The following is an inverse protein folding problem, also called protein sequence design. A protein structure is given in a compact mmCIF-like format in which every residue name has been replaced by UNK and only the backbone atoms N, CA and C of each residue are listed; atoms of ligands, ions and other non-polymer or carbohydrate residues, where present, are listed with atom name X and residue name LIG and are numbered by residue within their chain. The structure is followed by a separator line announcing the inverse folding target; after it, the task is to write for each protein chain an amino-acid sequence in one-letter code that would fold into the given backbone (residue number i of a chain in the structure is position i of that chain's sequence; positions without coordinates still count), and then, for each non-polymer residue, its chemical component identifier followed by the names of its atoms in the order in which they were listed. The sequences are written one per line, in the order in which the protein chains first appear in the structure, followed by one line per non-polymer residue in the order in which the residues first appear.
data_IF_929232557407
#
_entry.id   IF_929232557407
#
_cell.length_a   1.000
_cell.length_b   1.000
_cell.length_c   1.000
_cell.angle_alpha   90.00
_cell.angle_beta   90.00
_cell.angle_gamma   90.00
#
_symmetry.space_group_name_H-M   'P 1'
#
loop_
_entity.id
_entity.type
_entity.pdbx_description
1 polymer ?
#
# COMPACT_ATOMS: atom_id res chain seq x y z
N UNK A 1 2.60 10.20 51.66
CA UNK A 1 2.78 9.61 50.26
C UNK A 1 3.30 10.04 49.12
N UNK A 2 3.84 10.81 48.31
CA UNK A 2 4.59 11.38 47.43
C UNK A 2 4.25 11.08 46.03
N UNK A 3 3.33 11.42 45.02
CA UNK A 3 2.89 11.16 43.97
C UNK A 3 3.12 12.59 43.22
N UNK A 4 4.43 12.94 42.77
CA UNK A 4 5.15 14.06 42.21
C UNK A 4 4.47 14.51 40.70
N UNK A 5 4.03 13.28 40.53
CA UNK A 5 4.26 12.72 38.80
C UNK A 5 2.79 13.19 37.70
N UNK A 6 1.91 14.00 38.37
CA UNK A 6 0.53 14.34 37.99
C UNK A 6 0.81 16.21 38.16
N UNK A 7 1.55 16.45 39.18
CA UNK A 7 1.29 17.87 39.46
C UNK A 7 -0.32 18.55 40.34
N UNK A 8 -0.71 19.45 39.59
CA UNK A 8 -1.33 20.03 40.45
C UNK A 8 -3.02 19.07 40.39
N UNK A 9 -2.83 18.01 39.28
CA UNK A 9 -3.54 17.49 38.72
C UNK A 9 -4.04 16.02 40.02
N UNK A 10 -2.30 15.78 40.47
CA UNK A 10 -2.80 14.91 41.86
C UNK A 10 -3.80 14.87 42.98
N UNK A 11 -3.89 16.56 42.71
CA UNK A 11 -5.23 17.29 44.10
C UNK A 11 -6.36 16.64 43.75
N UNK A 12 -6.86 15.88 42.81
CA UNK A 12 -8.00 15.53 42.58
C UNK A 12 -8.11 14.01 42.82
N UNK A 13 -9.30 13.40 42.84
CA UNK A 13 -9.75 12.27 42.67
C UNK A 13 -9.43 11.54 41.17
N UNK A 14 -8.90 10.27 41.31
CA UNK A 14 -9.73 9.84 39.97
C UNK A 14 -10.53 9.99 39.28
N UNK A 15 -12.00 10.20 40.00
CA UNK A 15 -12.95 10.01 39.33
C UNK A 15 -13.29 11.70 38.19
N UNK A 16 -12.62 12.24 39.02
CA UNK A 16 -12.56 13.91 38.57
C UNK A 16 -11.39 13.97 37.39
N UNK A 17 -10.46 13.58 37.51
CA UNK A 17 -9.41 13.43 36.41
C UNK A 17 -9.88 12.67 35.43
N UNK A 18 -10.12 11.73 34.94
CA UNK A 18 -11.18 10.89 34.40
C UNK A 18 -11.78 11.72 33.45
N UNK A 19 -12.97 12.32 34.23
CA UNK A 19 -14.24 13.24 33.31
C UNK A 19 -13.42 14.47 32.64
N UNK A 20 -11.48 14.86 33.15
CA UNK A 20 -10.97 15.83 32.16
C UNK A 20 -10.51 15.15 31.36
N UNK A 21 -10.19 13.64 31.15
CA UNK A 21 -9.17 13.30 30.18
C UNK A 21 -10.57 12.44 29.27
N UNK A 22 -11.52 12.08 29.67
CA UNK A 22 -12.73 11.97 29.08
C UNK A 22 -13.22 13.19 27.57
N UNK A 23 -12.46 14.53 27.97
CA UNK A 23 -12.63 15.19 26.77
C UNK A 23 -11.66 15.18 26.00
N UNK A 24 -10.48 14.38 26.03
CA UNK A 24 -9.48 14.17 24.87
C UNK A 24 -9.48 12.97 24.27
N UNK A 25 -10.84 12.52 24.21
CA UNK A 25 -10.92 11.26 22.99
C UNK A 25 -11.43 11.98 22.32
N UNK A 26 -10.75 10.79 20.61
CA UNK A 26 -10.74 11.41 19.61
C UNK A 26 -12.14 11.92 18.89
N UNK A 27 -12.86 13.16 18.69
CA UNK A 27 -14.12 12.50 18.25
C UNK A 27 -13.99 13.51 16.93
N UNK A 28 -14.95 13.42 16.10
CA UNK A 28 -15.37 14.07 14.48
C UNK A 28 -14.63 13.24 13.43
N UNK A 29 -16.00 13.59 12.73
CA UNK A 29 -16.20 12.91 11.05
C UNK A 29 -15.14 13.62 10.15
N UNK A 30 -14.47 13.13 9.49
CA UNK A 30 -13.75 13.32 8.07
C UNK A 30 -14.99 13.06 6.95
N UNK A 31 -15.22 14.08 6.12
CA UNK A 31 -15.98 14.07 4.84
C UNK A 31 -15.22 13.90 3.99
N UNK A 32 -15.22 13.89 2.84
CA UNK A 32 -14.88 13.25 1.66
C UNK A 32 -13.99 14.75 1.16
N UNK A 33 -14.64 16.18 1.20
CA UNK A 33 -14.46 17.32 1.12
C UNK A 33 -13.74 17.90 2.47
N UNK A 34 -14.03 17.91 3.67
CA UNK A 34 -13.67 18.40 4.49
C UNK A 34 -13.26 17.75 5.70
N UNK A 35 -11.97 18.31 6.10
CA UNK A 35 -11.06 17.33 7.08
C UNK A 35 -11.84 17.63 8.39
N UNK A 36 -12.02 16.87 9.63
CA UNK A 36 -12.23 17.83 11.09
C UNK A 36 -11.26 17.36 11.65
N UNK A 37 -10.42 18.51 12.15
CA UNK A 37 -9.71 18.70 13.42
C UNK A 37 -9.80 17.60 14.38
N UNK A 38 -9.48 16.22 14.95
CA UNK A 38 -9.58 15.91 16.06
C UNK A 38 -8.67 16.11 17.24
N UNK A 39 -9.21 15.38 18.36
CA UNK A 39 -9.03 16.31 19.49
C UNK A 39 -7.46 16.21 20.20
N UNK A 40 -6.51 17.56 20.40
CA UNK A 40 -5.36 17.72 20.24
C UNK A 40 -5.02 17.17 21.72
N UNK A 41 -4.19 15.78 21.39
CA UNK A 41 -3.00 14.87 22.05
C UNK A 41 -2.40 15.73 22.66
N UNK A 42 -1.95 16.94 22.31
CA UNK A 42 -0.24 17.87 22.80
C UNK A 42 -0.34 17.14 24.38
N UNK A 43 -1.24 17.38 24.69
CA UNK A 43 -0.73 17.04 26.79
C UNK A 43 0.02 15.75 26.94
N UNK A 44 -0.43 14.24 26.26
CA UNK A 44 0.15 13.77 26.34
C UNK A 44 1.78 13.79 26.26
N UNK A 45 2.36 14.76 25.51
CA UNK A 45 3.91 15.21 25.86
C UNK A 45 3.94 15.94 26.94
N UNK A 46 3.11 16.43 27.92
CA UNK A 46 2.94 16.78 29.27
C UNK A 46 4.35 16.51 30.53
N UNK A 47 4.06 15.00 30.67
CA UNK A 47 4.63 14.43 31.68
C UNK A 47 4.25 12.84 31.15
N UNK A 48 5.31 11.79 31.81
CA UNK A 48 4.94 10.63 31.91
C UNK A 48 3.82 9.99 32.58
N UNK A 49 3.49 10.57 33.32
CA UNK A 49 2.37 9.91 34.14
C UNK A 49 1.57 10.33 33.72
N UNK A 50 0.96 11.84 33.30
CA UNK A 50 0.00 12.02 32.47
C UNK A 50 -0.25 11.17 31.20
N UNK A 51 0.89 10.92 30.34
CA UNK A 51 0.52 9.97 29.25
C UNK A 51 -0.29 8.89 29.55
N UNK A 52 0.70 8.58 30.26
CA UNK A 52 -0.10 6.53 30.90
C UNK A 52 -1.23 6.98 31.27
N UNK A 53 -1.89 7.64 32.26
CA UNK A 53 -3.21 7.66 32.62
C UNK A 53 -3.96 8.39 31.78
N UNK A 54 -3.42 8.62 30.92
CA UNK A 54 -4.66 9.22 29.44
C UNK A 54 -4.64 8.35 28.76
N UNK A 55 -3.63 7.98 28.19
CA UNK A 55 -3.58 6.85 27.04
C UNK A 55 -4.47 5.84 27.16
N UNK A 56 -4.26 5.33 28.77
CA UNK A 56 -4.74 3.80 28.90
C UNK A 56 -6.23 4.30 28.72
N UNK A 57 -7.13 5.58 29.17
CA UNK A 57 -8.22 5.88 29.20
C UNK A 57 -9.06 5.83 27.71
N UNK A 58 -7.91 6.52 26.95
CA UNK A 58 -8.18 6.74 25.57
C UNK A 58 -8.08 5.42 24.80
N UNK A 59 -7.68 4.52 24.52
CA UNK A 59 -7.55 3.16 23.82
C UNK A 59 -8.17 1.83 24.39
N UNK A 60 -8.16 2.24 25.91
CA UNK A 60 -8.55 1.04 26.33
C UNK A 60 -10.29 0.83 25.73
N UNK A 61 -10.44 -0.65 25.53
CA UNK A 61 -11.80 -0.54 24.81
C UNK A 61 -11.83 -0.36 23.66
N UNK A 62 -11.07 0.10 22.95
CA UNK A 62 -10.80 0.87 21.76
C UNK A 62 -10.55 -0.25 20.62
N UNK A 63 -11.50 0.24 19.35
CA UNK A 63 -11.33 -0.62 18.07
C UNK A 63 -10.82 0.34 17.04
N UNK A 64 -9.74 0.14 16.60
CA UNK A 64 -9.44 0.97 15.30
C UNK A 64 -9.53 0.28 13.97
N UNK A 65 -10.40 0.48 13.22
CA UNK A 65 -11.21 -0.26 12.09
C UNK A 65 -10.27 0.64 10.69
N UNK A 66 -9.92 -0.05 9.56
CA UNK A 66 -9.52 0.24 8.24
C UNK A 66 -10.19 -0.43 7.25
N UNK A 67 -11.45 0.49 6.91
CA UNK A 67 -12.07 -0.06 5.48
C UNK A 67 -11.06 0.32 4.14
N UNK A 68 -10.76 -0.74 4.04
CA UNK A 68 -9.81 -0.74 2.61
C UNK A 68 -11.00 -1.44 1.39
N UNK A 69 -11.10 -0.37 0.67
CA UNK A 69 -11.98 -0.87 -0.74
C UNK A 69 -11.22 -1.31 -1.69
N UNK A 70 -11.68 -1.81 -2.80
CA UNK A 70 -10.95 -1.99 -4.11
C UNK A 70 -11.29 -0.86 -5.44
N UNK A 71 -12.24 -0.11 -4.73
CA UNK A 71 -12.94 1.27 -5.83
C UNK A 71 -11.79 2.14 -5.85
N UNK A 72 -11.22 2.25 -7.47
CA UNK A 72 -9.79 3.44 -7.76
C UNK A 72 -10.70 4.39 -8.48
N UNK A 73 -10.44 5.80 -7.48
CA UNK A 73 -10.92 6.91 -7.84
C UNK A 73 -9.52 7.66 -8.05
N UNK A 74 -10.00 8.15 -9.51
CA UNK A 74 -9.00 9.08 -10.79
C UNK A 74 -8.26 10.00 -9.46
N UNK A 75 -9.00 10.81 -9.16
CA UNK A 75 -8.15 11.58 -7.99
C UNK A 75 -7.67 11.56 -6.49
N UNK A 76 -7.30 10.32 -6.34
CA UNK A 76 -6.67 9.56 -5.19
C UNK A 76 -6.77 10.15 -4.30
N UNK A 77 -8.55 10.79 -3.96
CA UNK A 77 -9.28 11.71 -2.56
C UNK A 77 -9.34 10.55 -1.26
N UNK A 78 -8.94 9.50 -1.46
CA UNK A 78 -9.19 8.41 -0.19
C UNK A 78 -8.09 6.66 -1.10
N UNK A 79 -7.55 6.34 0.07
CA UNK A 79 -7.10 5.50 0.07
C UNK A 79 -7.54 4.39 0.78
N UNK A 80 -7.82 4.79 2.10
CA UNK A 80 -8.54 3.85 3.43
C UNK A 80 -9.51 4.97 3.96
N UNK A 81 -10.17 4.41 4.87
CA UNK A 81 -11.04 5.10 6.09
C UNK A 81 -10.71 4.71 6.97
N UNK A 82 -10.77 5.30 8.15
CA UNK A 82 -10.27 4.96 9.34
C UNK A 82 -10.97 4.81 10.53
N UNK A 83 -11.52 4.06 11.16
CA UNK A 83 -12.41 4.23 12.58
C UNK A 83 -11.96 4.37 13.53
N UNK A 84 -12.44 5.12 14.86
CA UNK A 84 -12.06 5.00 16.14
C UNK A 84 -13.68 4.39 16.84
N UNK A 85 -13.39 3.08 17.02
CA UNK A 85 -15.32 2.85 17.73
C UNK A 85 -14.58 2.57 19.47
N UNK A 86 -15.41 3.25 20.45
CA UNK A 86 -15.29 2.84 21.71
C UNK A 86 -16.40 2.02 22.42
N UNK A 87 -16.23 1.26 22.88
CA UNK A 87 -17.79 0.67 23.66
C UNK A 87 -17.49 -0.93 24.00
N UNK A 88 -18.78 -1.20 24.57
CA UNK A 88 -18.83 -2.95 25.08
C UNK A 88 -19.00 -3.02 23.49
N UNK A 89 -18.06 -4.59 23.01
CA UNK A 89 -18.27 -5.24 22.48
C UNK A 89 -19.86 -5.42 21.74
N UNK A 90 -20.44 -5.45 21.66
CA UNK A 90 -21.27 -6.12 21.47
C UNK A 90 -22.69 -4.66 21.40
N UNK A 91 -22.38 -4.09 21.28
CA UNK A 91 -23.52 -2.82 20.76
C UNK A 91 -22.46 -1.89 19.77
N UNK A 92 -21.53 -1.92 19.67
CA UNK A 92 -20.41 -1.01 18.56
C UNK A 92 -20.46 -1.34 17.04
N UNK A 93 -21.71 -2.30 16.99
CA UNK A 93 -21.62 -1.89 15.53
C UNK A 93 -22.86 -1.36 15.27
N UNK A 94 -23.78 -0.55 15.99
CA UNK A 94 -24.95 -0.34 15.99
C UNK A 94 -24.43 1.45 15.98
N UNK A 95 -23.71 1.30 17.21
CA UNK A 95 -23.25 2.73 17.25
C UNK A 95 -22.43 3.55 15.88
N UNK A 96 -22.79 5.01 16.08
CA UNK A 96 -21.52 5.93 15.00
C UNK A 96 -20.29 5.72 15.40
N UNK A 97 -19.40 5.70 14.75
CA UNK A 97 -17.65 5.49 15.00
C UNK A 97 -17.53 7.41 15.62
N UNK A 98 -16.52 6.80 16.80
CA UNK A 98 -16.41 8.26 17.76
C UNK A 98 -15.56 8.95 16.82
N UNK A 99 -14.27 8.57 15.58
CA UNK A 99 -14.19 9.17 14.92
C UNK A 99 -13.80 8.85 13.90
N UNK A 100 -13.86 9.60 12.85
CA UNK A 100 -13.34 8.86 11.71
C UNK A 100 -12.40 9.77 11.35
N UNK A 101 -11.45 9.05 9.80
CA UNK A 101 -10.75 9.82 9.34
C UNK A 101 -10.79 9.09 7.99
N UNK A 102 -10.46 9.91 6.66
CA UNK A 102 -10.31 9.78 5.29
C UNK A 102 -8.94 9.69 5.22
N UNK A 103 -8.27 8.94 4.53
CA UNK A 103 -6.84 8.99 4.63
C UNK A 103 -6.60 8.88 2.92
N UNK A 104 -5.73 9.59 2.25
CA UNK A 104 -5.55 9.87 0.91
C UNK A 104 -4.43 9.22 0.67
N UNK A 105 -3.40 8.96 1.21
CA UNK A 105 -2.14 7.94 0.82
C UNK A 105 -1.67 7.89 2.33
N UNK A 106 -0.42 7.42 2.51
CA UNK A 106 0.11 6.69 3.65
C UNK A 106 1.32 7.91 4.00
N UNK A 107 1.39 8.76 3.51
CA UNK A 107 1.67 10.32 4.05
C UNK A 107 1.14 11.04 4.73
N UNK A 108 -0.18 10.95 3.82
CA UNK A 108 -1.25 11.95 4.90
C UNK A 108 -1.94 10.83 6.39
N UNK A 109 -1.50 9.72 6.33
CA UNK A 109 -1.39 8.85 7.63
C UNK A 109 -0.43 9.22 8.69
N UNK A 110 0.53 9.37 7.82
CA UNK A 110 1.96 9.65 8.82
C UNK A 110 1.76 10.81 9.52
N UNK A 111 1.52 11.69 8.31
CA UNK A 111 1.25 13.72 9.23
C UNK A 111 0.30 13.84 9.90
N UNK A 112 -0.18 12.87 10.25
CA UNK A 112 -1.60 12.50 10.95
C UNK A 112 -1.55 11.61 12.58
N UNK A 113 -0.62 11.06 12.46
CA UNK A 113 0.65 10.62 13.56
C UNK A 113 0.25 9.34 13.90
N UNK A 114 -0.25 8.76 12.82
CA UNK A 114 -0.65 7.18 12.67
C UNK A 114 0.58 6.32 12.85
N UNK A 115 1.73 6.90 12.22
CA UNK A 115 3.06 6.11 12.62
C UNK A 115 3.50 6.33 13.88
N UNK A 116 2.53 6.95 15.00
CA UNK A 116 3.30 6.81 16.28
C UNK A 116 2.12 6.64 16.91
N UNK A 117 1.02 5.91 16.58
CA UNK A 117 -0.27 5.21 17.37
C UNK A 117 -0.06 4.06 18.47
N UNK A 118 0.25 4.51 19.45
CA UNK A 118 0.19 3.09 20.53
C UNK A 118 -0.77 1.99 20.02
N UNK A 119 -0.50 1.42 19.03
CA UNK A 119 -1.20 -0.22 18.87
C UNK A 119 -1.15 -0.86 20.06
N UNK A 120 0.06 -1.29 20.16
CA UNK A 120 -0.32 -2.19 21.74
C UNK A 120 -1.07 -1.61 23.11
N UNK A 121 -1.54 -0.20 23.07
CA UNK A 121 -2.96 -0.47 24.07
C UNK A 121 -3.90 -0.47 22.90
N UNK A 122 -4.02 -0.72 21.74
CA UNK A 122 -5.46 -0.46 20.88
C UNK A 122 -6.30 -1.85 21.74
N UNK A 123 -7.30 -2.58 21.97
CA UNK A 123 -7.49 -3.49 22.36
C UNK A 123 -8.03 -4.24 20.82
N UNK A 124 -8.12 -3.86 19.78
CA UNK A 124 -8.07 -5.03 18.57
C UNK A 124 -8.33 -3.76 17.46
N UNK A 125 -7.06 -4.10 16.34
CA UNK A 125 -7.43 -3.40 15.36
C UNK A 125 -7.45 -4.25 14.32
N UNK A 126 -8.82 -3.63 13.41
CA UNK A 126 -9.44 -4.66 12.17
C UNK A 126 -9.10 -3.46 11.34
N UNK A 127 -8.82 -5.03 10.04
CA UNK A 127 -8.86 -4.63 8.20
C UNK A 127 -9.85 -4.92 7.77
N UNK A 128 -11.17 -4.10 7.41
CA UNK A 128 -12.03 -4.89 6.90
C UNK A 128 -11.97 -4.71 5.35
N UNK A 129 -11.80 -5.48 4.49
CA UNK A 129 -11.44 -6.03 3.20
C UNK A 129 -12.54 -5.79 2.17
N UNK A 130 -12.70 -5.19 1.42
CA UNK A 130 -14.42 -5.22 0.54
C UNK A 130 -13.85 -6.11 -0.49
N UNK A 131 -14.38 -7.21 -1.31
CA UNK A 131 -14.03 -7.99 -2.78
C UNK A 131 -14.11 -7.00 -3.93
N UNK A 132 -12.98 -7.04 -4.58
CA UNK A 132 -13.27 -6.40 -6.43
C UNK A 132 -14.14 -7.11 -6.90
N UNK A 133 -14.55 -6.48 -8.08
CA UNK A 133 -15.22 -7.03 -8.85
C UNK A 133 -14.34 -8.38 -9.86
N UNK A 134 -15.13 -9.21 -9.75
CA UNK A 134 -14.60 -10.29 -10.70
C UNK A 134 -14.34 -9.96 -11.78
N UNK A 135 -14.62 -8.94 -13.06
CA UNK A 135 -15.02 -8.38 -14.21
C UNK A 135 -14.16 -7.84 -14.28
N UNK A 136 -13.33 -7.31 -13.30
CA UNK A 136 -12.44 -6.07 -13.44
C UNK A 136 -11.12 -6.31 -12.29
N UNK A 137 -9.73 -6.87 -12.91
CA UNK A 137 -8.55 -7.18 -12.63
C UNK A 137 -8.12 -6.11 -12.14
N UNK A 138 -8.06 -4.95 -12.38
CA UNK A 138 -7.39 -3.92 -12.05
C UNK A 138 -7.92 -3.44 -10.77
N UNK A 139 -9.36 -4.02 -10.40
CA UNK A 139 -9.73 -3.48 -8.53
C UNK A 139 -8.88 -4.49 -7.71
N UNK A 140 -8.56 -6.11 -8.54
CA UNK A 140 -7.86 -6.55 -7.33
C UNK A 140 -6.36 -5.55 -7.61
N UNK A 141 -5.91 -5.37 -8.23
CA UNK A 141 -4.73 -5.01 -8.26
C UNK A 141 -4.43 -4.01 -7.56
N UNK A 142 -5.72 -2.80 -7.70
CA UNK A 142 -6.19 -1.53 -6.66
C UNK A 142 -5.95 -1.87 -5.17
N UNK A 143 -6.74 -3.02 -4.72
CA UNK A 143 -6.98 -3.46 -3.34
C UNK A 143 -5.48 -3.92 -2.81
N UNK A 144 -5.25 -4.95 -3.62
CA UNK A 144 -3.68 -5.36 -2.83
C UNK A 144 -2.86 -4.40 -2.77
N UNK A 145 -2.70 -3.17 -3.52
CA UNK A 145 -1.85 -2.42 -3.67
C UNK A 145 -2.20 -1.59 -2.29
N UNK A 146 -3.36 -0.81 -2.08
CA UNK A 146 -3.73 -0.46 -0.85
C UNK A 146 -3.27 -1.32 0.55
N UNK A 147 -3.72 -2.67 -0.10
CA UNK A 147 -3.74 -3.65 1.13
C UNK A 147 -1.92 -3.37 1.92
N UNK A 148 -0.63 -3.42 0.73
CA UNK A 148 0.21 -3.44 0.76
C UNK A 148 0.60 -2.31 1.59
N UNK A 149 -0.04 -1.10 1.39
CA UNK A 149 0.34 -0.10 1.94
C UNK A 149 -0.10 0.09 3.37
N UNK A 150 -1.25 -0.67 3.80
CA UNK A 150 -1.85 -0.60 5.36
C UNK A 150 -0.74 -1.26 6.47
N UNK A 151 0.00 -2.76 5.41
CA UNK A 151 1.12 -3.84 5.98
C UNK A 151 2.10 -2.89 6.14
N UNK A 152 2.76 -2.14 5.30
CA UNK A 152 3.67 -0.94 5.91
C UNK A 152 3.66 0.06 6.57
N UNK A 153 1.96 0.37 6.79
CA UNK A 153 2.12 0.95 8.22
C UNK A 153 2.17 0.07 9.49
N UNK A 154 1.40 -0.70 9.46
CA UNK A 154 1.31 -1.54 10.38
C UNK A 154 2.24 -1.87 10.98
N UNK A 155 3.44 -2.07 9.98
CA UNK A 155 5.04 -2.82 9.98
C UNK A 155 5.64 -1.79 11.37
N UNK A 156 5.79 -0.40 10.80
CA UNK A 156 5.85 0.71 11.82
C UNK A 156 5.45 0.50 13.13
N UNK A 157 4.55 -0.21 13.58
CA UNK A 157 3.96 -0.03 15.16
C UNK A 157 5.08 -0.94 15.96
N UNK A 158 5.42 -0.82 17.02
CA UNK A 158 5.46 -1.54 17.84
C UNK A 158 5.49 -2.73 17.77
N UNK A 159 4.07 -2.93 18.45
CA UNK A 159 3.46 -4.71 18.76
C UNK A 159 1.84 -4.10 18.33
N UNK A 160 1.73 -5.15 18.00
CA UNK A 160 -0.26 -5.00 17.47
C UNK A 160 -0.78 -6.83 18.55
N UNK A 161 -1.47 -6.58 19.19
CA UNK A 161 -1.78 -7.73 19.88
C UNK A 161 -3.17 -8.41 19.32
N UNK A 162 -4.02 -7.49 18.71
CA UNK A 162 -5.32 -8.60 18.20
C UNK A 162 -5.33 -7.76 16.77
N UNK A 163 -4.70 -8.31 15.89
CA UNK A 163 -5.06 -7.79 14.44
C UNK A 163 -6.58 -9.07 13.80
N UNK A 164 -7.76 -7.79 13.42
CA UNK A 164 -8.53 -9.35 12.49
C UNK A 164 -8.62 -8.76 11.55
N UNK A 165 -8.78 -9.07 10.76
CA UNK A 165 -8.96 -9.25 8.53
C UNK A 165 -10.08 -10.02 8.32
N UNK A 166 -10.66 -8.92 7.83
CA UNK A 166 -12.40 -8.88 7.64
C UNK A 166 -12.58 -9.48 6.32
N UNK A 167 -13.00 -10.03 5.77
CA UNK A 167 -13.46 -10.04 4.26
C UNK A 167 -15.12 -9.81 3.97
N UNK A 168 -15.16 -8.41 3.67
CA UNK A 168 -16.31 -7.58 3.46
C UNK A 168 -17.40 -7.83 2.32
N UNK A 169 -18.52 -7.98 2.53
CA UNK A 169 -19.49 -8.00 1.19
C UNK A 169 -19.68 -6.33 1.11
N UNK A 170 -20.02 -5.42 -0.25
CA UNK A 170 -20.23 -4.22 -0.66
C UNK A 170 -20.71 -4.31 -1.80
N UNK A 171 -21.79 -3.32 -2.08
CA UNK A 171 -22.09 -3.04 -2.97
C UNK A 171 -23.21 -4.14 -3.96
N UNK A 172 -23.00 -5.15 -3.94
CA UNK A 172 -23.40 -6.12 -4.31
C UNK A 172 -22.07 -7.14 -4.47
N UNK A 173 -20.87 -6.76 -4.40
CA UNK A 173 -19.28 -7.67 -4.76
C UNK A 173 -19.65 -8.09 -3.58
N UNK A 174 -18.84 -9.56 -3.56
CA UNK A 174 -18.99 -10.52 -2.92
C UNK A 174 -17.28 -11.94 -3.34
N UNK A 175 -17.12 -11.65 -2.04
CA UNK A 175 -15.84 -12.74 -1.93
C UNK A 175 -16.18 -14.49 -2.25
N UNK A 176 -16.85 -14.70 -2.81
CA UNK A 176 -18.04 -16.06 -2.75
C UNK A 176 -19.74 -15.48 -3.55
N UNK A 177 -19.77 -16.16 -4.68
CA UNK A 177 -21.04 -16.05 -5.35
C UNK A 177 -21.56 -17.53 -5.27
N UNK A 178 -22.71 -17.80 -4.56
CA UNK A 178 -23.30 -19.01 -4.96
C UNK A 178 -22.97 -19.91 -6.52
N UNK A 179 -23.43 -18.78 -7.66
CA UNK A 179 -23.38 -19.54 -8.78
C UNK A 179 -22.21 -19.50 -9.82
N UNK A 180 -21.19 -18.66 -9.37
CA UNK A 180 -19.70 -18.36 -9.62
C UNK A 180 -18.91 -19.07 -8.84
N UNK A 181 -18.46 -19.23 -7.60
CA UNK A 181 -17.86 -19.74 -6.73
C UNK A 181 -17.17 -18.83 -5.90
N UNK A 182 -15.93 -18.88 -5.94
CA UNK A 182 -14.87 -18.08 -5.33
C UNK A 182 -14.87 -16.80 -6.49
N UNK A 183 -14.48 -15.86 -5.79
CA UNK A 183 -14.09 -14.60 -6.48
C UNK A 183 -12.45 -14.98 -7.15
N UNK A 184 -12.35 -14.68 -8.50
CA UNK A 184 -10.92 -14.60 -9.25
C UNK A 184 -11.01 -13.33 -9.98
N UNK A 185 -10.52 -12.30 -9.87
CA UNK A 185 -10.51 -11.40 -11.13
C UNK A 185 -9.47 -11.53 -11.91
N UNK A 186 -8.48 -11.94 -11.54
CA UNK A 186 -6.99 -12.65 -12.15
C UNK A 186 -6.91 -13.80 -12.10
N UNK A 187 -6.20 -14.28 -14.16
CA UNK A 187 -6.04 -15.80 -14.09
C UNK A 187 -4.34 -15.99 -13.88
N UNK A 188 -4.28 -17.08 -13.71
CA UNK A 188 -2.37 -17.45 -13.72
C UNK A 188 -2.55 -18.05 -15.22
N UNK A 189 -1.27 -17.81 -15.77
CA UNK A 189 -0.95 -18.11 -16.51
C UNK A 189 -0.43 -19.57 -16.98
N UNK A 190 -1.47 -20.62 -16.16
CA UNK A 190 -1.35 -22.13 -16.58
C UNK A 190 -2.92 -22.76 -15.88
N UNK A 191 -4.12 -21.63 -16.23
CA UNK A 191 -5.00 -22.47 -15.22
C UNK A 191 -5.20 -22.66 -13.80
N UNK A 192 -4.11 -22.17 -13.37
CA UNK A 192 -4.08 -22.09 -11.63
C UNK A 192 -4.82 -20.67 -11.36
N UNK A 193 -5.64 -20.59 -10.41
CA UNK A 193 -6.40 -19.36 -10.14
C UNK A 193 -6.28 -19.14 -9.02
N UNK A 194 -5.71 -18.15 -8.57
CA UNK A 194 -5.70 -18.01 -6.59
C UNK A 194 -7.20 -17.12 -6.56
N UNK A 195 -7.63 -17.31 -5.06
CA UNK A 195 -8.77 -16.50 -4.57
C UNK A 195 -8.21 -15.52 -4.49
N UNK A 196 -9.58 -14.18 -4.96
CA UNK A 196 -8.83 -12.80 -4.82
C UNK A 196 -8.45 -12.81 -3.03
N UNK A 197 -9.29 -13.20 -2.32
CA UNK A 197 -9.67 -13.21 -0.79
C UNK A 197 -7.93 -13.73 -0.67
N UNK A 198 -7.18 -14.91 -1.07
CA UNK A 198 -5.54 -15.27 -0.13
C UNK A 198 -4.81 -14.14 -0.94
N UNK A 199 -4.84 -13.72 -1.79
CA UNK A 199 -4.33 -12.13 -2.45
C UNK A 199 -4.33 -11.00 -1.62
N UNK A 200 -5.71 -10.54 -1.01
CA UNK A 200 -5.90 -9.58 -0.17
C UNK A 200 -5.56 -9.78 1.30
N UNK A 201 -5.64 -11.22 1.90
CA UNK A 201 -4.95 -11.34 3.17
C UNK A 201 -3.70 -11.88 3.40
N UNK A 202 -2.69 -12.36 2.63
CA UNK A 202 -1.52 -12.84 2.40
C UNK A 202 -0.09 -11.30 3.12
N UNK A 203 -0.52 -10.32 2.45
CA UNK A 203 0.35 -9.46 2.73
C UNK A 203 0.44 -9.23 4.58
N UNK A 204 -0.95 -9.34 5.07
CA UNK A 204 -0.99 -9.14 6.52
C UNK A 204 -0.18 -10.24 7.41
N UNK A 205 0.14 -11.03 6.60
CA UNK A 205 0.85 -12.89 7.31
C UNK A 205 2.04 -11.98 6.76
N UNK A 206 2.85 -10.91 6.66
CA UNK A 206 4.02 -10.75 7.01
C UNK A 206 4.72 -10.26 7.53
N UNK A 207 3.64 -9.63 9.07
CA UNK A 207 3.43 -9.02 9.96
C UNK A 207 4.27 -9.41 10.95
N UNK A 208 5.70 -8.77 11.88
CA UNK A 208 6.00 -10.19 12.88
C UNK A 208 5.81 -8.95 14.33
N UNK A 209 5.33 -8.05 14.21
CA UNK A 209 4.82 -7.21 15.36
C UNK A 209 3.38 -7.56 15.49
N UNK A 210 2.66 -8.39 15.39
CA UNK A 210 1.29 -8.93 15.52
C UNK A 210 1.49 -10.36 16.44
N UNK A 211 0.95 -10.18 17.65
CA UNK A 211 0.81 -11.23 18.40
C UNK A 211 -0.69 -12.25 17.60
N UNK A 212 -1.76 -11.98 17.80
CA UNK A 212 -2.65 -12.65 17.24
C UNK A 212 -3.13 -12.06 15.90
N UNK A 213 -3.47 -12.37 14.75
CA UNK A 213 -4.11 -12.94 13.68
C UNK A 213 -4.95 -13.53 13.45
N UNK A 214 -6.45 -12.97 13.45
CA UNK A 214 -8.06 -13.52 12.63
C UNK A 214 -8.16 -13.13 11.51
N UNK A 215 -8.88 -14.04 11.07
CA UNK A 215 -9.25 -13.51 9.32
C UNK A 215 -10.64 -14.35 9.74
N UNK A 216 -11.63 -13.16 9.75
CA UNK A 216 -13.20 -13.30 9.84
C UNK A 216 -13.58 -13.14 7.89
N UNK A 217 -14.97 -14.19 8.23
CA UNK A 217 -16.08 -13.97 6.80
C UNK A 217 -16.88 -13.37 7.26
N UNK A 218 -17.51 -12.52 6.47
CA UNK A 218 -19.17 -12.13 6.69
C UNK A 218 -19.98 -13.31 6.23
N UNK A 219 -19.96 -14.32 6.34
CA UNK A 219 -20.80 -15.30 6.40
C UNK A 219 -20.15 -16.74 6.95
N UNK A 220 -21.32 -17.60 6.72
CA UNK A 220 -20.57 -18.73 7.28
C UNK A 220 -20.40 -19.45 6.06
N UNK A 221 -21.35 -19.37 4.96
CA UNK A 221 -20.67 -20.00 3.44
C UNK A 221 -19.44 -19.67 3.10
N UNK A 222 -19.27 -18.90 2.60
CA UNK A 222 -17.48 -18.37 2.58
C UNK A 222 -16.64 -19.03 3.49
N UNK A 223 -17.04 -18.81 4.62
CA UNK A 223 -16.10 -19.44 6.06
C UNK A 223 -15.99 -21.36 5.70
N UNK A 224 -16.80 -21.81 5.00
CA UNK A 224 -17.07 -23.61 5.15
C UNK A 224 -16.31 -23.21 3.71
N UNK A 225 -16.15 -22.67 2.86
CA UNK A 225 -15.63 -22.61 1.30
C UNK A 225 -14.39 -22.21 1.10
N UNK A 226 -13.97 -21.81 2.03
CA UNK A 226 -12.57 -20.50 2.17
C UNK A 226 -11.37 -21.98 2.52
N UNK A 227 -10.29 -21.61 1.93
CA UNK A 227 -9.45 -22.26 1.98
C UNK A 227 -7.94 -22.10 2.91
N UNK A 228 -8.44 -22.48 3.90
CA UNK A 228 -7.66 -21.57 5.04
C UNK A 228 -6.33 -22.11 5.56
N UNK A 229 -5.73 -22.85 4.38
CA UNK A 229 -4.40 -23.42 4.17
C UNK A 229 -3.30 -22.31 4.21
N UNK A 230 -3.56 -21.52 3.05
CA UNK A 230 -2.61 -20.18 3.24
C UNK A 230 -2.71 -19.09 4.09
N UNK A 231 -4.03 -19.35 5.02
CA UNK A 231 -4.29 -17.95 6.14
C UNK A 231 -3.49 -18.96 7.30
N UNK A 232 -3.79 -20.29 7.08
CA UNK A 232 -3.03 -20.38 8.78
C UNK A 232 -2.01 -21.04 8.51
N UNK A 233 -0.90 -21.10 6.97
CA UNK A 233 0.34 -21.07 6.90
C UNK A 233 1.01 -19.48 7.82
N UNK A 234 0.15 -18.83 7.13
CA UNK A 234 0.75 -17.63 7.65
C UNK A 234 0.54 -16.90 9.26
N UNK A 235 -0.29 -17.90 9.78
CA UNK A 235 -0.68 -17.79 11.37
C UNK A 235 0.61 -18.25 11.94
N UNK A 236 1.49 -19.17 11.51
CA UNK A 236 2.48 -19.82 11.98
C UNK A 236 3.65 -19.26 12.22
N UNK A 237 4.19 -18.76 13.45
CA UNK A 237 5.65 -17.95 13.56
C UNK A 237 6.62 -18.81 13.19
N UNK A 238 6.77 -20.00 13.00
CA UNK A 238 8.04 -20.71 12.86
C UNK A 238 8.86 -19.86 11.57
N UNK A 239 10.10 -20.22 11.56
CA UNK A 239 11.26 -19.26 10.44
C UNK A 239 10.77 -19.62 8.75
N UNK A 240 10.42 -21.63 8.58
CA UNK A 240 10.05 -22.07 7.19
C UNK A 240 8.67 -21.61 6.73
N UNK A 241 7.55 -21.48 7.46
CA UNK A 241 6.39 -20.66 7.42
C UNK A 241 6.04 -19.30 7.36
N UNK A 242 7.48 -18.52 7.77
CA UNK A 242 7.48 -17.25 7.15
C UNK A 242 8.13 -16.86 5.89
N UNK A 243 9.11 -17.60 5.65
CA UNK A 243 9.76 -17.79 4.34
C UNK A 243 9.15 -17.99 3.09
N UNK A 244 8.07 -19.52 3.55
CA UNK A 244 7.23 -19.42 2.79
C UNK A 244 6.45 -18.35 2.32
N UNK A 245 5.48 -17.44 3.32
CA UNK A 245 4.40 -16.55 3.37
C UNK A 245 5.65 -15.06 2.50
N UNK A 246 6.78 -15.32 2.67
CA UNK A 246 7.43 -14.29 2.05
C UNK A 246 7.63 -14.42 0.61
N UNK A 247 7.84 -15.61 0.41
CA UNK A 247 8.34 -16.29 -1.55
C UNK A 247 7.18 -16.01 -1.81
N UNK A 248 6.05 -16.43 -1.17
CA UNK A 248 4.37 -16.04 -1.79
C UNK A 248 4.02 -14.64 -2.12
N UNK A 249 4.25 -13.87 -0.98
CA UNK A 249 4.18 -12.47 -1.37
C UNK A 249 4.98 -11.68 -2.20
N UNK A 250 6.03 -11.87 -2.16
CA UNK A 250 7.13 -11.79 -3.42
C UNK A 250 6.30 -12.61 -5.05
N UNK A 251 6.06 -13.31 -4.90
CA UNK A 251 5.47 -14.34 -5.71
C UNK A 251 4.30 -13.75 -6.57
N UNK A 252 3.47 -13.41 -5.75
CA UNK A 252 2.24 -12.12 -6.02
C UNK A 252 2.40 -10.75 -6.18
N UNK A 253 3.86 -10.20 -6.06
CA UNK A 253 4.32 -9.09 -6.22
C UNK A 253 4.18 -9.14 -7.98
N UNK A 254 5.37 -10.01 -8.18
CA UNK A 254 5.62 -10.12 -9.63
C UNK A 254 4.42 -10.44 -10.45
N UNK A 255 3.62 -11.23 -10.02
CA UNK A 255 2.55 -11.78 -10.78
C UNK A 255 1.18 -10.84 -11.26
N UNK A 256 0.96 -9.81 -10.15
CA UNK A 256 -0.08 -8.90 -10.17
C UNK A 256 0.86 -7.94 -11.07
N UNK A 257 2.22 -7.50 -10.93
CA UNK A 257 2.41 -6.57 -11.74
C UNK A 257 2.23 -6.91 -13.17
N UNK A 258 2.91 -8.15 -13.89
CA UNK A 258 2.90 -8.64 -14.88
C UNK A 258 1.37 -8.75 -15.96
N UNK A 259 0.64 -9.30 -14.31
CA UNK A 259 -1.03 -9.63 -15.25
C UNK A 259 -1.56 -7.93 -15.28
N UNK A 260 -1.31 -6.98 -14.24
CA UNK A 260 -2.00 -5.49 -14.63
C UNK A 260 -1.45 -4.71 -16.10
N UNK A 261 -0.15 -5.17 -16.25
CA UNK A 261 0.75 -4.41 -17.37
C UNK A 261 0.42 -5.06 -18.42
N UNK A 262 0.04 -6.53 -18.33
CA UNK A 262 -0.29 -7.32 -20.54
C UNK A 262 -1.95 -7.93 -20.59
N UNK A 263 -1.89 -8.24 -19.82
CA UNK A 263 -3.44 -9.03 -19.72
C UNK A 263 -4.68 -7.94 -19.40
N UNK A 264 -4.49 -7.24 -17.98
CA UNK A 264 -5.86 -7.16 -17.48
C UNK A 264 -5.96 -5.54 -18.23
N UNK A 265 -7.55 -6.10 -18.54
CA UNK A 265 -8.15 -5.33 -19.45
C UNK A 265 -9.26 -4.14 -18.12
N UNK A 266 -10.03 -3.46 -19.46
CA UNK A 266 -10.84 -2.45 -18.70
C UNK A 266 -10.26 -1.22 -18.23
N UNK A 267 -11.53 0.11 -17.56
CA UNK A 267 -11.15 1.44 -17.36
C UNK A 267 -9.90 1.68 -16.32
N UNK A 268 -10.36 0.46 -15.42
CA UNK A 268 -9.79 0.59 -13.69
C UNK A 268 -7.99 0.57 -14.05
N UNK A 269 -7.75 -1.10 -14.91
CA UNK A 269 -6.37 -1.34 -15.02
C UNK A 269 -5.70 -0.67 -15.51
N UNK A 270 -6.32 -0.04 -16.84
CA UNK A 270 -5.68 1.32 -17.26
C UNK A 270 -5.51 2.28 -16.84
N UNK A 271 -6.07 2.74 -15.52
CA UNK A 271 -5.99 3.61 -14.83
C UNK A 271 -4.35 3.65 -13.92
N UNK A 272 -4.92 2.02 -13.27
CA UNK A 272 -3.82 1.50 -12.48
C UNK A 272 -2.15 1.46 -13.05
N UNK A 273 -2.38 1.22 -14.67
CA UNK A 273 -0.99 1.25 -15.32
C UNK A 273 0.41 3.27 -15.29
N UNK A 274 -1.36 3.69 -15.30
CA UNK A 274 -1.15 5.00 -15.89
C UNK A 274 -0.57 5.98 -14.43
N UNK A 275 -1.38 5.47 -13.11
CA UNK A 275 -1.01 5.61 -12.08
C UNK A 275 0.39 4.84 -11.74
N UNK A 276 0.82 3.97 -11.91
CA UNK A 276 1.98 3.49 -11.86
C UNK A 276 2.93 4.18 -12.37
N UNK A 277 3.16 4.29 -13.74
CA UNK A 277 4.05 4.83 -14.85
C UNK A 277 4.33 6.21 -14.05
N UNK A 278 3.36 6.77 -13.52
CA UNK A 278 3.20 8.20 -13.17
C UNK A 278 3.81 8.34 -12.26
N UNK A 279 3.64 7.52 -10.98
CA UNK A 279 4.62 7.27 -9.57
C UNK A 279 6.03 6.68 -10.00
N UNK A 280 6.38 6.03 -11.15
CA UNK A 280 7.86 5.77 -10.92
C UNK A 280 8.33 6.70 -11.76
N UNK A 281 8.09 7.45 -12.60
CA UNK A 281 8.41 8.60 -13.15
C UNK A 281 9.40 9.60 -12.39
N UNK A 282 7.88 10.28 -11.68
CA UNK A 282 8.40 10.92 -9.81
C UNK A 282 8.89 10.67 -9.09
N UNK A 283 9.47 9.31 -8.89
CA UNK A 283 10.65 8.55 -8.05
C UNK A 283 11.55 8.40 -9.13
N UNK A 284 11.64 8.32 -9.88
CA UNK A 284 13.11 8.06 -10.94
C UNK A 284 13.83 9.54 -10.75
N UNK A 285 12.99 10.48 -11.21
CA UNK A 285 13.45 12.30 -10.72
C UNK A 285 14.20 12.20 -9.97
N UNK A 286 14.54 11.40 -8.66
CA UNK A 286 15.13 11.46 -7.64
C UNK A 286 16.10 10.19 -7.52
N UNK A 287 16.26 9.44 -8.67
CA UNK A 287 17.54 8.11 -8.86
C UNK A 287 16.77 6.53 -7.99
N UNK A 288 16.03 7.11 -7.69
CA UNK A 288 15.02 5.75 -6.73
C UNK A 288 13.85 4.91 -7.04
N UNK A 289 13.68 4.08 -7.23
CA UNK A 289 12.79 3.61 -7.74
C UNK A 289 11.95 2.50 -6.79
N UNK A 290 10.73 2.14 -6.12
CA UNK A 290 10.36 1.64 -5.22
C UNK A 290 10.00 0.14 -5.69
N UNK A 291 9.53 0.18 -7.59
CA UNK A 291 9.16 -0.82 -7.90
C UNK A 291 10.59 -1.64 -8.62
N UNK A 292 11.21 -0.66 -9.03
CA UNK A 292 12.81 -1.60 -9.73
C UNK A 292 13.29 -2.17 -8.16
N UNK A 293 13.76 -1.38 -6.71
CA UNK A 293 14.02 -1.99 -6.05
C UNK A 293 13.40 -3.17 -5.11
N UNK A 294 12.06 -3.24 -5.00
CA UNK A 294 11.19 -4.09 -4.62
C UNK A 294 11.10 -5.46 -5.71
N UNK A 295 11.69 -5.35 -7.05
CA UNK A 295 11.69 -6.20 -7.68
C UNK A 295 13.62 -6.87 -7.52
N UNK A 296 14.31 -6.71 -7.62
CA UNK A 296 15.42 -6.27 -7.39
C UNK A 296 15.73 -7.45 -6.19
N UNK A 297 14.93 -6.93 -4.87
CA UNK A 297 15.04 -7.46 -3.23
C UNK A 297 14.38 -8.82 -3.67
N UNK A 298 13.17 -8.75 -4.39
CA UNK A 298 12.52 -10.06 -4.78
C UNK A 298 13.27 -11.17 -5.19
N UNK A 299 14.05 -10.91 -6.08
CA UNK A 299 15.00 -11.49 -6.97
C UNK A 299 15.87 -12.08 -6.29
N UNK A 300 16.52 -11.07 -5.49
CA UNK A 300 17.42 -11.70 -4.78
C UNK A 300 17.11 -12.83 -3.53
N UNK A 301 16.15 -12.18 -2.77
CA UNK A 301 15.57 -13.02 -1.95
C UNK A 301 15.04 -14.24 -2.46
N UNK A 302 14.40 -14.85 -3.72
CA UNK A 302 13.93 -15.84 -3.75
C UNK A 302 14.60 -16.05 -5.87
N UNK A 303 15.43 -16.52 -5.94
CA UNK A 303 16.26 -16.99 -7.03
C UNK A 303 15.47 -18.02 -8.33
N UNK A 304 14.46 -18.85 -7.56
CA UNK A 304 14.33 -19.53 -8.14
C UNK A 304 11.97 -19.07 -8.62
N UNK A 305 12.31 -17.79 -7.98
CA UNK A 305 11.13 -17.35 -9.04
C UNK A 305 11.62 -17.20 -10.29
N UNK A 306 12.70 -16.95 -11.12
CA UNK A 306 13.12 -16.86 -12.19
C UNK A 306 12.79 -18.05 -13.15
N UNK A 307 13.20 -19.01 -12.65
CA UNK A 307 12.82 -20.41 -13.26
C UNK A 307 11.51 -21.16 -13.30
N UNK A 308 10.66 -20.53 -12.31
CA UNK A 308 9.15 -21.21 -12.29
C UNK A 308 8.57 -20.56 -13.29
N UNK A 309 8.86 -19.40 -13.60
CA UNK A 309 7.86 -18.02 -14.17
C UNK A 309 8.46 -17.43 -14.97
N UNK A 310 9.27 -17.49 -16.37
CA UNK A 310 10.17 -17.09 -17.25
C UNK A 310 8.85 -16.17 -18.02
N UNK A 311 7.70 -16.61 -18.27
CA UNK A 311 6.69 -15.48 -18.96
C UNK A 311 6.46 -14.04 -17.95
N UNK A 312 6.16 -14.16 -17.03
CA UNK A 312 5.85 -12.99 -15.92
C UNK A 312 7.24 -12.59 -15.93
N UNK A 313 8.60 -13.08 -15.91
CA UNK A 313 9.63 -12.23 -15.93
C UNK A 313 9.77 -11.45 -17.19
N UNK A 314 9.77 -12.36 -18.34
CA UNK A 314 10.04 -11.43 -19.91
C UNK A 314 8.51 -10.24 -19.95
N UNK A 315 7.30 -10.19 -19.20
CA UNK A 315 6.38 -8.73 -18.67
C UNK A 315 7.09 -8.52 -18.07
N UNK A 316 7.47 -8.55 -17.32
CA UNK A 316 8.50 -7.65 -16.07
C UNK A 316 9.94 -6.82 -16.72
N UNK A 317 10.51 -7.25 -17.64
CA UNK A 317 11.39 -7.25 -18.42
C UNK A 317 11.02 -5.79 -19.71
N UNK A 318 9.88 -6.87 -20.30
CA UNK A 318 9.21 -5.70 -21.25
C UNK A 318 9.09 -4.40 -20.37
N UNK A 319 8.02 -4.31 -19.38
CA UNK A 319 7.68 -3.46 -18.83
C UNK A 319 8.83 -2.81 -18.33
N UNK A 320 9.80 -2.56 -17.77
CA UNK A 320 11.16 -1.93 -17.36
C UNK A 320 11.28 -1.45 -18.14
N UNK A 321 11.46 -2.25 -19.33
CA UNK A 321 12.40 -1.43 -21.04
C UNK A 321 11.50 -0.61 -21.33
N UNK A 322 9.92 -0.69 -21.53
CA UNK A 322 8.95 0.20 -21.86
C UNK A 322 9.39 1.46 -21.48
N UNK A 323 9.68 1.64 -19.66
CA UNK A 323 9.73 2.68 -18.98
C UNK A 323 10.45 3.66 -19.13
N UNK A 324 11.70 2.94 -19.53
CA UNK A 324 13.21 3.38 -19.49
C UNK A 324 13.13 3.53 -20.82
N UNK A 325 12.32 3.40 -22.20
CA UNK A 325 12.34 3.96 -23.54
C UNK A 325 11.45 5.29 -23.36
N UNK A 326 10.28 4.99 -22.69
CA UNK A 326 8.88 6.27 -22.24
C UNK A 326 10.19 7.17 -21.78
N UNK A 327 10.89 6.79 -21.00
CA UNK A 327 11.90 8.14 -19.96
C UNK A 327 12.64 8.62 -21.02
N UNK A 328 13.32 8.30 -21.72
CA UNK A 328 14.35 8.80 -22.97
C UNK A 328 14.00 9.45 -23.60
N UNK A 329 12.68 9.01 -23.99
CA UNK A 329 11.95 10.18 -25.16
C UNK A 329 11.13 11.16 -24.53
N UNK A 330 10.74 10.75 -23.45
CA UNK A 330 10.28 12.47 -22.84
C UNK A 330 11.67 12.99 -22.82
N UNK A 331 12.47 12.80 -22.28
CA UNK A 331 13.66 13.28 -21.59
C UNK A 331 14.33 14.65 -23.16
N UNK A 332 14.19 13.61 -24.31
CA UNK A 332 14.56 14.13 -25.37
C UNK A 332 13.39 15.24 -26.17
N UNK A 333 12.28 15.07 -26.22
CA UNK A 333 11.13 15.53 -26.32
C UNK A 333 11.15 17.35 -25.52
N UNK A 334 11.01 16.73 -24.15
CA UNK A 334 11.88 18.02 -23.53
C UNK A 334 13.19 18.81 -23.44
N UNK A 335 14.19 18.57 -24.05
CA UNK A 335 15.50 19.42 -24.61
C UNK A 335 15.45 20.21 -26.00
N UNK A 336 14.21 18.82 -26.82
CA UNK A 336 13.53 19.91 -28.02
C UNK A 336 13.08 20.98 -27.61
N UNK A 337 11.67 20.79 -26.92
CA UNK A 337 11.43 21.74 -26.63
C UNK A 337 12.22 23.15 -25.89
N UNK A 338 12.65 22.76 -24.84
CA UNK A 338 13.83 23.67 -24.54
C UNK A 338 14.40 24.74 -25.62
N UNK A 339 15.25 23.81 -26.68
CA UNK A 339 15.97 24.45 -27.91
C UNK A 339 15.00 24.92 -28.29
N UNK A 340 13.98 24.73 -28.87
CA UNK A 340 12.79 25.38 -29.68
C UNK A 340 12.46 26.39 -28.92
N UNK A 341 12.41 26.98 -27.76
CA UNK A 341 12.42 27.88 -26.80
C UNK A 341 12.85 28.70 -26.51
N UNK A 342 14.40 28.30 -26.75
CA UNK A 342 15.82 29.35 -26.71
C UNK A 342 15.93 29.93 -28.08
N UNK A 343 15.72 29.26 -29.31
CA UNK A 343 15.48 29.76 -30.57
C UNK A 343 14.43 30.67 -30.45
N UNK A 344 13.21 30.55 -29.78
CA UNK A 344 12.41 31.89 -30.10
C UNK A 344 12.24 32.43 -29.41
N UNK A 345 13.14 32.85 -28.36
CA UNK A 345 12.95 33.98 -26.83
C UNK A 345 14.51 34.46 -26.53
N UNK A 346 14.64 35.41 -27.34
CA UNK A 346 15.80 36.40 -26.19
C UNK A 346 15.30 37.09 -24.87
N UNK A 347 14.26 36.11 -24.38
CA UNK A 347 14.02 36.79 -23.08
C UNK A 347 13.27 36.11 -22.24
N UNK A 348 14.08 35.69 -20.90
CA UNK A 348 14.15 34.41 -19.76
C UNK A 348 12.72 34.64 -19.60
N UNK A 349 11.94 33.51 -18.92
CA UNK A 349 11.12 32.62 -18.61
C UNK A 349 11.28 32.96 -16.92
N UNK A 350 9.78 33.60 -16.36
CA UNK A 350 9.62 33.58 -15.21
C UNK A 350 9.76 31.69 -14.51
N UNK A 351 10.36 31.78 -13.67
CA UNK A 351 10.82 30.69 -12.95
C UNK A 351 9.21 29.55 -12.61
N UNK A 352 9.05 28.69 -13.47
CA UNK A 352 8.27 27.50 -12.97
C UNK A 352 7.03 27.07 -13.92
N UNK A 353 7.96 26.27 -14.81
CA UNK A 353 7.20 25.44 -15.89
C UNK A 353 6.14 24.32 -14.83
N UNK A 354 4.91 24.35 -14.43
CA UNK A 354 4.12 23.58 -13.92
C UNK A 354 4.20 22.42 -15.38
N UNK A 355 4.10 21.15 -14.72
CA UNK A 355 3.97 19.91 -15.29
C UNK A 355 2.76 20.33 -15.72
N UNK A 356 2.46 20.59 -17.44
CA UNK A 356 1.44 19.98 -17.92
C UNK A 356 0.80 19.17 -18.20
N UNK A 357 -0.42 19.12 -17.44
CA UNK A 357 -1.71 18.27 -17.45
C UNK A 357 -2.35 17.22 -18.83
N UNK A 358 -1.77 17.71 -19.94
CA UNK A 358 -1.46 17.44 -21.41
C UNK A 358 -0.85 16.12 -22.01
N UNK A 359 0.13 15.49 -21.15
CA UNK A 359 0.40 14.21 -22.20
C UNK A 359 -0.22 13.16 -22.07
N UNK A 360 -0.76 13.00 -23.15
CA UNK A 360 -1.47 11.60 -23.71
C UNK A 360 -0.44 10.72 -24.11
N UNK A 361 -0.18 10.38 -23.01
CA UNK A 361 0.51 9.23 -22.58
C UNK A 361 -0.29 7.68 -23.14
N UNK A 362 -1.14 7.63 -23.11
CA UNK A 362 -1.75 6.71 -24.19
C UNK A 362 -1.62 6.65 -25.72
N UNK A 363 -1.77 7.37 -26.31
CA UNK A 363 -1.29 8.18 -27.49
C UNK A 363 0.58 7.18 -28.00
N UNK A 364 1.61 7.31 -26.89
CA UNK A 364 2.72 7.23 -26.86
C UNK A 364 2.80 5.76 -26.48
N UNK A 365 1.84 5.11 -25.62
CA UNK A 365 1.91 3.88 -25.35
C UNK A 365 1.45 2.87 -26.45
N UNK A 366 0.34 3.08 -27.49
CA UNK A 366 -0.19 2.64 -28.42
C UNK A 366 0.65 2.64 -29.49
N UNK A 367 1.57 3.55 -29.75
CA UNK A 367 2.36 3.80 -30.26
C UNK A 367 3.98 2.89 -30.30
N UNK A 368 4.42 2.72 -29.04
CA UNK A 368 5.35 2.37 -28.95
C UNK A 368 5.33 0.46 -28.74
N UNK A 369 3.96 -0.13 -28.21
CA UNK A 369 3.56 -1.20 -27.80
C UNK A 369 2.90 -2.21 -29.14
N UNK A 370 2.59 -1.31 -30.24
CA UNK A 370 1.72 -2.09 -31.36
C UNK A 370 3.31 -2.30 -32.78
N UNK A 371 4.33 -3.06 -32.58
CA UNK A 371 4.94 -3.42 -33.56
C UNK A 371 6.10 -4.23 -32.99
N UNK A 372 6.64 -4.08 -32.09
CA UNK A 372 8.24 -5.04 -31.84
C UNK A 372 7.70 -6.60 -31.36
N UNK A 373 8.84 -7.21 -32.35
CA UNK A 373 8.81 -9.18 -32.31
C UNK A 373 9.91 -9.11 -31.41
N UNK A 374 9.25 -10.63 -30.84
CA UNK A 374 10.02 -11.60 -29.40
C UNK A 374 12.05 -11.26 -29.39
N UNK A 375 12.12 -11.18 -30.79
CA UNK A 375 13.42 -11.27 -31.50
C UNK A 375 14.06 -9.55 -31.06
N UNK A 376 13.71 -8.35 -31.50
CA UNK A 376 13.76 -7.11 -31.61
C UNK A 376 14.70 -7.05 -29.65
N UNK A 377 13.79 -7.48 -28.56
CA UNK A 377 13.74 -7.67 -26.87
C UNK A 377 15.05 -8.13 -26.81
N UNK A 378 15.71 -9.06 -27.48
CA UNK A 378 16.47 -10.07 -27.26
C UNK A 378 17.84 -9.56 -27.49
N UNK A 379 18.24 -8.69 -28.65
CA UNK A 379 19.34 -8.06 -29.07
C UNK A 379 19.68 -7.04 -28.37
N UNK A 380 18.95 -6.25 -27.60
CA UNK A 380 19.10 -4.96 -26.50
C UNK A 380 19.61 -5.44 -24.94
N UNK A 381 19.33 -6.69 -24.58
CA UNK A 381 19.71 -7.36 -23.30
C UNK A 381 21.50 -7.72 -23.32
N UNK A 382 21.78 -7.87 -24.18
CA UNK A 382 23.37 -7.90 -24.71
C UNK A 382 23.69 -6.33 -25.15
N UNK A 383 23.16 -5.51 -25.11
CA UNK A 383 23.88 -3.83 -24.55
C UNK A 383 23.97 -3.37 -23.66
N UNK A 384 22.80 -4.21 -22.66
CA UNK A 384 23.07 -3.99 -21.04
C UNK A 384 24.36 -4.48 -20.48
N UNK A 385 24.81 -5.86 -21.06
CA UNK A 385 25.74 -6.42 -20.40
C UNK A 385 26.62 -5.71 -20.95
N UNK A 386 27.09 -5.01 -21.61
CA UNK A 386 28.19 -4.78 -22.50
C UNK A 386 28.81 -2.76 -22.17
N UNK A 387 27.51 -2.02 -21.38
CA UNK A 387 27.29 -1.23 -21.05
C UNK A 387 27.63 -0.83 -19.33
N UNK A 388 28.07 -2.21 -18.72
CA UNK A 388 27.82 -1.96 -17.15
C UNK A 388 30.16 -2.25 -16.53
N UNK A 389 30.34 -2.07 -17.93
CA UNK A 389 32.24 -1.99 -17.54
C UNK A 389 32.68 -0.49 -18.12
N UNK A 390 32.69 0.35 -17.43
CA UNK A 390 33.62 0.98 -17.76
C UNK A 390 34.42 1.17 -16.48
N UNK A 391 35.62 1.02 -15.86
CA UNK A 391 36.43 0.73 -15.14
C UNK A 391 36.72 2.29 -14.93
N UNK A 392 37.19 2.65 -13.77
CA UNK A 392 38.20 4.05 -13.61
C UNK A 392 39.36 3.52 -13.33
N UNK A 393 40.19 3.84 -14.44
CA UNK A 393 41.54 3.91 -14.27
C UNK A 393 42.12 4.33 -13.10
N UNK A 394 42.92 4.28 -11.88
CA UNK A 394 43.59 5.34 -11.32
C UNK A 394 45.00 6.19 -11.88
N UNK A 395 44.25 7.19 -11.44
CA UNK A 395 45.86 8.19 -11.33
C UNK A 395 46.89 7.65 -10.37
N UNK A 396 47.87 7.58 -10.57
CA UNK A 396 48.92 7.60 -9.77
C UNK A 396 50.26 6.83 -10.37
N UNK A 397 50.90 7.50 -11.14
CA UNK A 397 52.93 6.90 -11.07
C UNK A 397 53.90 8.12 -10.43
N UNK A 398 54.05 8.13 -9.57
CA UNK A 398 55.32 8.44 -8.90
C UNK A 398 56.03 9.98 -9.99
N UNK A 399 56.47 10.68 -8.64
CA UNK A 399 57.72 11.24 -8.79
C UNK A 399 58.18 11.95 -6.91
N UNK A 400 59.26 11.15 -6.53
CA UNK A 400 59.94 11.73 -5.70
C UNK A 400 59.70 11.10 -4.50
#
# INVERSE_FOLDING_TARGET
MEFPSLGCLAQFPYEIREQIWLQFIPDGQDTVLLRTPKTDLRILRASKSIHDEISLLLYRRSCLEFDVSAIYYQRKERWTTVYLRRGRQERAQLEEPQATWILRNKEDARTRGFDNLPFHRIDRVVANLFAPDPKDAGKLFCLWQRVRALVELLKGAEKIRNLTIRLCKRDGQDWFDRDRGMNHSMRLLRGETHCDHDVAVLPFCTLQNVENITVEAHSAELEQRMNWRVINVGKIQESEARLAVSRRVGFEYMWLHADLWKYAPGRTARLMRWDFLRQWFLQKCNGESEFEERTRGVLDEFPELHHRRPRDMMVISSMIYDMVCLYYDMEAQQEKKMHEWEEKKGIPPAASLEFSETYDVDELWEKHSKGKTTEEMLSISTLYEKGGCVEDESIGAESL
#
